data_IF_296856845810
#
_entry.id   IF_296856845810
#
_cell.length_a   1.000
_cell.length_b   1.000
_cell.length_c   1.000
_cell.angle_alpha   90.00
_cell.angle_beta   90.00
_cell.angle_gamma   90.00
#
_symmetry.space_group_name_H-M   'P 1'
#
loop_
_entity.id
_entity.type
_entity.pdbx_description
1 polymer ?
#
# COMPACT_ATOMS: atom_id res chain seq x y z
N UNK A 1 2.68 -18.54 -10.29
CA UNK A 1 2.03 -17.32 -10.34
C UNK A 1 1.70 -16.72 -9.34
N UNK A 2 1.73 -15.14 -8.67
CA UNK A 2 1.72 -14.09 -7.74
C UNK A 2 0.67 -14.32 -7.11
N UNK A 3 0.26 -14.55 -5.64
CA UNK A 3 -0.51 -14.62 -5.04
C UNK A 3 -1.00 -13.27 -4.45
N UNK A 4 -2.36 -12.39 -4.57
CA UNK A 4 -2.44 -11.49 -3.18
C UNK A 4 -2.64 -11.60 -1.90
N UNK A 5 -1.81 -11.46 -1.23
CA UNK A 5 -1.86 -11.54 0.32
C UNK A 5 -2.26 -10.64 1.29
N UNK A 6 -2.13 -9.74 1.13
CA UNK A 6 -2.83 -8.18 1.84
C UNK A 6 -3.03 -7.01 1.18
N UNK A 7 -3.76 -6.19 1.40
CA UNK A 7 -4.21 -4.86 0.52
C UNK A 7 -4.79 -4.07 1.82
N UNK A 8 -3.99 -2.62 1.74
CA UNK A 8 -4.25 -1.88 2.64
C UNK A 8 -4.64 -0.36 2.08
N UNK A 9 -5.47 0.05 2.28
CA UNK A 9 -5.78 1.61 2.08
C UNK A 9 -6.30 2.41 2.80
N UNK A 10 -5.97 4.21 2.66
CA UNK A 10 -6.17 5.65 3.62
C UNK A 10 -5.22 5.57 4.84
N UNK A 11 -3.67 5.56 4.10
CA UNK A 11 -2.31 5.82 4.91
C UNK A 11 -2.58 7.34 5.22
N UNK A 12 -1.85 7.61 6.54
CA UNK A 12 -1.58 9.04 7.09
C UNK A 12 -0.14 8.91 6.47
N UNK A 13 -0.07 10.38 6.78
CA UNK A 13 1.46 10.95 6.30
C UNK A 13 2.84 10.02 7.13
N UNK A 14 3.73 8.88 6.23
CA UNK A 14 4.51 8.27 7.05
C UNK A 14 4.32 6.73 6.76
N UNK A 15 3.11 6.58 7.41
CA UNK A 15 2.58 5.19 7.14
C UNK A 15 2.47 4.77 6.21
N UNK A 16 2.33 4.75 4.64
CA UNK A 16 2.69 4.47 3.40
C UNK A 16 4.38 3.72 3.19
N UNK A 17 5.54 5.03 3.58
CA UNK A 17 6.63 4.42 3.70
C UNK A 17 7.12 3.33 4.41
N UNK A 18 6.73 2.98 5.96
CA UNK A 18 7.13 2.44 6.80
C UNK A 18 6.06 1.14 6.49
N UNK A 19 4.96 0.77 5.56
CA UNK A 19 4.53 -0.64 5.38
C UNK A 19 5.43 -0.67 3.95
N UNK A 20 5.64 0.02 3.26
CA UNK A 20 6.61 -0.35 2.09
C UNK A 20 7.51 -0.83 2.10
N UNK A 21 8.61 -0.61 3.44
CA UNK A 21 10.05 -0.89 3.86
C UNK A 21 9.60 -2.45 4.30
N UNK A 22 8.73 -2.27 5.15
CA UNK A 22 8.52 -4.13 5.75
C UNK A 22 8.42 -4.99 5.22
N UNK A 23 7.32 -4.71 3.67
CA UNK A 23 7.29 -5.58 2.60
C UNK A 23 8.34 -5.95 1.92
N UNK A 24 9.08 -4.95 1.49
CA UNK A 24 10.39 -5.12 0.80
C UNK A 24 11.30 -5.79 1.62
N UNK A 25 11.70 -6.19 3.22
CA UNK A 25 12.74 -6.40 4.20
C UNK A 25 11.95 -8.02 4.02
N UNK A 26 10.84 -8.50 3.87
CA UNK A 26 9.88 -9.69 3.96
C UNK A 26 9.38 -10.43 2.49
N UNK A 27 10.82 -9.56 1.26
CA UNK A 27 10.76 -10.64 0.16
C UNK A 27 9.48 -10.58 -0.61
N UNK A 28 8.39 -9.55 -0.20
CA UNK A 28 7.24 -9.59 -0.77
C UNK A 28 7.05 -8.97 -2.04
N UNK A 29 6.55 -8.87 -3.28
CA UNK A 29 6.12 -7.88 -4.66
C UNK A 29 5.46 -6.79 -3.80
N UNK A 30 5.47 -5.80 -4.06
CA UNK A 30 4.88 -4.19 -3.68
C UNK A 30 4.41 -3.51 -4.64
N UNK A 31 2.78 -3.47 -4.90
CA UNK A 31 2.61 -2.82 -5.95
C UNK A 31 1.70 -1.86 -5.08
N UNK A 32 1.84 -0.26 -5.89
CA UNK A 32 1.03 0.82 -5.15
C UNK A 32 -0.02 0.82 -6.23
N UNK A 33 -0.88 0.84 -5.96
CA UNK A 33 -2.34 1.76 -6.78
C UNK A 33 -2.76 2.72 -6.25
N UNK A 34 -2.02 3.98 -6.87
CA UNK A 34 -2.25 5.41 -6.39
C UNK A 34 -3.73 5.56 -7.02
N UNK A 35 -4.53 6.13 -6.00
CA UNK A 35 -6.03 6.61 -6.69
C UNK A 35 -6.33 7.90 -6.01
N UNK A 36 -5.80 9.28 -6.90
CA UNK A 36 -5.70 10.12 -6.65
C UNK A 36 -7.76 10.30 -6.34
N UNK A 37 -8.38 9.93 -4.91
CA UNK A 37 -9.70 10.20 -4.14
C UNK A 37 -9.58 10.78 -2.74
N UNK A 38 -10.16 11.69 -2.35
CA UNK A 38 -10.83 12.28 -1.10
C UNK A 38 -10.73 13.72 -1.29
N UNK A 39 -11.95 14.06 -0.89
CA UNK A 39 -12.70 15.56 -0.64
C UNK A 39 -11.95 15.37 -0.05
N UNK A 40 -10.63 16.81 0.46
CA UNK A 40 -10.27 17.85 1.59
C UNK A 40 -11.11 17.55 2.56
N UNK A 41 -11.24 17.34 3.86
CA UNK A 41 -11.78 17.56 4.64
C UNK A 41 -10.89 18.79 5.29
N UNK A 42 -11.66 19.41 6.43
CA UNK A 42 -10.84 21.16 6.38
C UNK A 42 -9.46 20.99 7.30
N UNK A 43 -8.83 20.30 7.48
CA UNK A 43 -7.19 19.64 7.97
C UNK A 43 -6.25 19.20 7.20
N UNK A 44 -6.35 19.06 5.67
CA UNK A 44 -5.45 19.07 4.71
C UNK A 44 -5.07 18.33 3.90
N UNK A 45 -4.49 17.74 2.89
CA UNK A 45 -4.00 17.01 2.35
C UNK A 45 -4.41 15.84 2.31
N UNK A 46 -5.12 15.19 2.31
CA UNK A 46 -5.50 13.21 2.28
C UNK A 46 -5.20 12.90 0.61
N UNK A 47 -4.22 12.06 0.57
CA UNK A 47 -4.03 11.40 -0.82
C UNK A 47 -4.64 9.77 -0.20
N UNK A 48 -5.38 9.04 -0.67
CA UNK A 48 -5.68 7.88 -0.62
C UNK A 48 -4.49 7.38 -1.67
N UNK A 49 -4.34 5.83 -1.06
CA UNK A 49 -3.57 5.22 -2.40
C UNK A 49 -3.76 3.58 -1.65
N UNK A 50 -3.71 2.45 -2.87
CA UNK A 50 -3.98 1.14 -1.82
C UNK A 50 -2.24 0.68 -2.21
N UNK A 51 -2.01 -0.10 -1.00
CA UNK A 51 -1.08 -0.93 -1.58
C UNK A 51 -1.32 -2.46 -1.11
N UNK A 52 -1.02 -2.93 -2.57
CA UNK A 52 -1.20 -4.27 -2.91
C UNK A 52 0.32 -5.01 -2.39
N UNK A 53 -0.09 -6.51 -2.04
CA UNK A 53 1.38 -7.33 -1.67
C UNK A 53 0.99 -8.81 -1.94
N UNK A 54 2.05 -8.98 -2.57
CA UNK A 54 1.60 -10.22 -3.71
C UNK A 54 3.20 -11.14 -2.93
N UNK A 55 3.20 -12.28 -2.86
CA UNK A 55 4.05 -12.94 -3.21
C UNK A 55 3.94 -14.36 -3.89
N UNK A 56 5.14 -15.21 -4.30
CA UNK A 56 5.29 -15.73 -5.09
C UNK A 56 4.01 -17.13 -4.29
N UNK A 57 3.63 -18.21 -5.13
CA UNK A 57 2.74 -19.28 -4.51
C UNK A 57 4.02 -20.61 -4.60
N UNK A 58 4.18 -21.04 -3.70
CA UNK A 58 4.68 -22.14 -3.69
C UNK A 58 4.53 -23.12 -4.68
N UNK A 59 5.14 -23.95 -5.72
CA UNK A 59 4.35 -24.78 -5.88
C UNK A 59 3.54 -26.26 -5.89
#
# INVERSE_FOLDING_TARGET
MMKKVKEFSGFRNGELEESINHFIETNNLVLIDVKYQMVANNEGNSYSCALLIYREAKQ
#
